data_IF_618635833367
#
_entry.id   IF_618635833367
#
_cell.length_a   1.000
_cell.length_b   1.000
_cell.length_c   1.000
_cell.angle_alpha   90.00
_cell.angle_beta   90.00
_cell.angle_gamma   90.00
#
_symmetry.space_group_name_H-M   'P 1'
#
loop_
_entity.id
_entity.type
_entity.pdbx_description
1 polymer ?
#
# COMPACT_ATOMS: atom_id res chain seq x y z
N UNK A 1 28.44 -19.29 -38.74
CA UNK A 1 29.27 -17.84 -40.05
C UNK A 1 30.58 -17.41 -38.83
N UNK A 2 31.68 -17.07 -39.69
CA UNK A 2 32.86 -16.82 -39.70
C UNK A 2 32.88 -15.27 -38.07
N UNK A 3 33.50 -15.66 -37.05
CA UNK A 3 33.68 -14.48 -35.81
C UNK A 3 34.25 -12.95 -36.14
N UNK A 4 35.33 -12.86 -37.21
CA UNK A 4 35.48 -11.82 -37.48
C UNK A 4 34.51 -10.84 -38.59
N UNK A 5 33.79 -11.71 -39.20
CA UNK A 5 32.17 -11.29 -40.31
C UNK A 5 31.69 -10.69 -39.41
N UNK A 6 31.34 -11.48 -38.49
CA UNK A 6 30.28 -10.99 -37.05
C UNK A 6 30.53 -9.88 -36.85
N UNK A 7 31.48 -9.58 -36.26
CA UNK A 7 32.49 -8.34 -35.44
C UNK A 7 32.77 -6.92 -36.32
N UNK A 8 33.44 -7.96 -37.43
CA UNK A 8 33.42 -6.55 -38.81
C UNK A 8 32.05 -5.75 -38.64
N UNK A 9 31.17 -6.29 -38.93
CA UNK A 9 29.70 -5.70 -39.12
C UNK A 9 28.64 -5.50 -38.64
N UNK A 10 29.02 -5.47 -37.18
CA UNK A 10 28.10 -5.38 -36.05
C UNK A 10 28.99 -4.46 -34.90
N UNK A 11 30.29 -4.50 -35.10
CA UNK A 11 31.21 -3.22 -34.41
C UNK A 11 30.49 -1.86 -34.00
N UNK A 12 30.11 -1.28 -35.00
CA UNK A 12 29.59 0.28 -35.31
C UNK A 12 28.60 0.42 -33.92
N UNK A 13 27.90 -0.25 -34.43
CA UNK A 13 26.27 -0.08 -33.38
C UNK A 13 26.82 -0.54 -32.00
N UNK A 14 27.67 -1.41 -31.27
CA UNK A 14 28.36 -1.66 -30.27
C UNK A 14 29.26 -0.81 -29.73
N UNK A 15 29.82 -0.32 -30.10
CA UNK A 15 30.91 0.71 -30.26
C UNK A 15 29.81 2.19 -29.47
N UNK A 16 29.13 2.46 -30.86
CA UNK A 16 27.78 3.74 -30.70
C UNK A 16 27.28 3.37 -28.90
N UNK A 17 26.53 2.05 -28.47
CA UNK A 17 25.89 1.64 -27.80
C UNK A 17 26.61 2.27 -26.33
N UNK A 18 27.99 1.76 -26.13
CA UNK A 18 28.91 1.82 -25.49
C UNK A 18 28.85 3.57 -25.10
N UNK A 19 29.61 4.16 -26.03
CA UNK A 19 29.53 5.81 -26.26
C UNK A 19 28.85 6.32 -25.36
N UNK A 20 26.76 6.02 -25.84
CA UNK A 20 26.21 6.35 -25.75
C UNK A 20 25.54 6.23 -23.58
N UNK A 21 26.24 5.01 -23.28
CA UNK A 21 26.07 4.75 -22.18
C UNK A 21 27.46 5.39 -21.57
N UNK A 22 28.33 5.51 -21.66
CA UNK A 22 29.55 6.16 -21.50
C UNK A 22 28.94 7.68 -20.90
N UNK A 23 28.56 8.43 -21.87
CA UNK A 23 28.04 9.59 -21.77
C UNK A 23 26.90 10.29 -20.52
N UNK A 24 26.05 9.05 -21.43
CA UNK A 24 24.83 8.94 -19.77
C UNK A 24 25.70 9.00 -18.66
N UNK A 25 26.06 7.88 -17.99
CA UNK A 25 27.06 7.66 -16.72
C UNK A 25 27.86 8.29 -16.49
N UNK A 26 28.62 9.42 -17.12
CA UNK A 26 29.64 9.99 -16.52
C UNK A 26 29.08 11.55 -16.39
N UNK A 27 28.24 12.06 -17.17
CA UNK A 27 27.20 13.50 -17.39
C UNK A 27 26.58 13.93 -16.68
N UNK A 28 25.72 12.79 -16.24
CA UNK A 28 24.28 13.28 -15.58
C UNK A 28 23.61 14.43 -16.45
N UNK A 29 23.57 14.59 -17.47
CA UNK A 29 23.12 15.06 -18.53
C UNK A 29 21.32 14.24 -18.96
N UNK A 30 20.35 14.60 -18.91
CA UNK A 30 19.16 14.12 -19.35
C UNK A 30 19.35 14.00 -20.91
N UNK A 31 19.11 12.59 -21.36
CA UNK A 31 18.95 12.19 -22.82
C UNK A 31 18.03 12.83 -23.76
N UNK A 32 18.07 13.39 -24.67
CA UNK A 32 17.24 13.96 -25.39
C UNK A 32 16.20 12.79 -26.21
N UNK A 33 14.82 13.08 -26.51
CA UNK A 33 14.17 12.28 -27.15
C UNK A 33 14.66 11.00 -28.07
N UNK A 34 15.26 11.68 -28.80
CA UNK A 34 16.27 11.53 -30.05
C UNK A 34 17.51 10.15 -29.27
N UNK A 35 18.02 10.58 -28.23
CA UNK A 35 18.68 9.47 -28.06
C UNK A 35 18.38 8.49 -27.03
N UNK A 36 16.95 8.62 -26.58
CA UNK A 36 16.62 7.68 -25.99
C UNK A 36 15.75 6.79 -26.68
N UNK A 37 15.45 7.23 -27.97
CA UNK A 37 14.58 6.15 -29.22
C UNK A 37 16.08 5.49 -29.70
N UNK A 38 17.33 6.00 -29.77
CA UNK A 38 18.48 5.68 -30.46
C UNK A 38 19.03 4.48 -29.26
N UNK A 39 18.80 4.53 -28.06
CA UNK A 39 19.55 3.87 -27.08
C UNK A 39 18.35 2.96 -27.09
N UNK A 40 17.26 2.58 -27.40
CA UNK A 40 16.46 1.73 -27.15
C UNK A 40 16.42 0.48 -28.72
N UNK A 41 16.66 1.43 -29.53
CA UNK A 41 16.80 0.71 -30.83
C UNK A 41 18.74 0.10 -31.11
N UNK A 42 19.28 0.48 -30.36
CA UNK A 42 20.57 -0.33 -30.14
C UNK A 42 20.90 -1.31 -29.40
N UNK A 43 19.85 -0.65 -28.06
CA UNK A 43 19.50 -2.21 -26.82
C UNK A 43 19.28 -3.40 -27.46
N UNK A 44 18.05 -3.12 -28.57
CA UNK A 44 17.50 -4.49 -28.94
C UNK A 44 18.27 -4.74 -29.65
N UNK A 45 18.92 -4.41 -30.73
CA UNK A 45 19.98 -4.85 -32.10
C UNK A 45 21.00 -5.98 -31.29
N UNK A 46 21.86 -4.92 -29.87
CA UNK A 46 23.04 -5.95 -29.26
C UNK A 46 22.46 -6.75 -28.45
N UNK A 47 21.03 -6.84 -28.19
CA UNK A 47 20.26 -8.10 -27.42
C UNK A 47 20.66 -8.83 -28.49
N UNK A 48 19.63 -8.95 -29.64
CA UNK A 48 20.34 -9.85 -30.50
C UNK A 48 21.04 -10.37 -31.10
N UNK A 49 22.01 -9.67 -31.42
CA UNK A 49 23.57 -9.68 -31.41
C UNK A 49 24.33 -10.77 -30.27
N UNK A 50 24.10 -10.47 -29.11
CA UNK A 50 24.03 -11.30 -27.92
C UNK A 50 23.31 -12.47 -28.06
N UNK A 51 22.24 -13.04 -28.48
CA UNK A 51 21.85 -14.22 -28.69
C UNK A 51 22.37 -15.06 -29.90
N UNK A 52 23.02 -14.31 -30.72
CA UNK A 52 23.32 -15.37 -31.94
C UNK A 52 24.92 -15.21 -31.80
N UNK A 53 25.34 -14.85 -30.92
CA UNK A 53 27.07 -14.56 -30.01
C UNK A 53 26.98 -16.20 -29.48
N UNK A 54 25.91 -16.08 -28.26
CA UNK A 54 25.79 -16.95 -27.50
C UNK A 54 25.65 -18.65 -27.95
N UNK A 55 24.81 -18.67 -29.30
CA UNK A 55 24.24 -19.78 -30.10
C UNK A 55 25.81 -20.02 -30.78
N UNK A 56 26.28 -19.29 -31.34
CA UNK A 56 27.33 -19.99 -32.67
C UNK A 56 28.56 -20.15 -31.51
N UNK A 57 29.13 -18.80 -30.65
CA UNK A 57 30.49 -18.84 -30.38
C UNK A 57 29.93 -18.60 -28.61
N UNK A 58 29.74 -19.57 -27.93
CA UNK A 58 29.91 -19.31 -26.61
C UNK A 58 30.89 -19.22 -25.89
N UNK A 59 31.97 -19.61 -26.15
CA UNK A 59 33.43 -19.52 -25.94
C UNK A 59 34.16 -18.26 -25.81
N UNK A 60 33.86 -17.97 -27.18
CA UNK A 60 34.63 -16.28 -27.44
C UNK A 60 34.26 -14.95 -26.69
N UNK A 61 35.40 -14.33 -26.54
CA UNK A 61 35.44 -13.05 -26.07
C UNK A 61 34.36 -11.97 -26.33
N UNK A 62 33.88 -12.19 -27.79
CA UNK A 62 32.36 -11.57 -28.27
C UNK A 62 31.41 -11.88 -27.35
N UNK A 63 31.02 -12.89 -26.93
CA UNK A 63 29.64 -13.16 -26.10
C UNK A 63 30.02 -12.62 -24.47
N UNK A 64 31.30 -12.85 -24.45
CA UNK A 64 31.58 -12.33 -23.03
C UNK A 64 31.28 -10.75 -22.92
N UNK A 65 31.63 -9.82 -24.00
CA UNK A 65 31.57 -8.85 -24.31
C UNK A 65 30.25 -8.29 -24.40
N UNK A 66 29.66 -8.60 -24.98
CA UNK A 66 28.43 -8.41 -25.82
C UNK A 66 27.33 -8.70 -24.24
N UNK A 67 27.72 -9.88 -23.33
CA UNK A 67 26.61 -9.61 -22.35
C UNK A 67 26.88 -8.95 -21.02
N UNK A 68 28.21 -8.03 -20.83
CA UNK A 68 29.00 -6.91 -20.37
C UNK A 68 28.04 -5.72 -20.82
N UNK A 69 27.95 -5.24 -22.04
CA UNK A 69 27.61 -4.23 -22.93
C UNK A 69 26.03 -4.22 -22.50
N UNK A 70 24.93 -5.21 -23.19
CA UNK A 70 23.47 -5.61 -22.59
C UNK A 70 23.35 -5.15 -21.53
N UNK A 71 23.89 -6.15 -20.23
CA UNK A 71 23.94 -5.29 -18.80
C UNK A 71 24.08 -4.50 -18.39
N UNK A 72 25.09 -3.40 -19.13
CA UNK A 72 25.27 -2.12 -18.67
C UNK A 72 24.08 -1.23 -19.62
N UNK A 73 23.51 -1.98 -20.82
CA UNK A 73 22.80 -0.89 -21.38
C UNK A 73 21.36 -1.52 -20.60
N UNK A 74 21.17 -3.00 -19.84
CA UNK A 74 19.65 -2.90 -19.68
C UNK A 74 19.38 -2.22 -18.08
N UNK A 75 20.64 -1.83 -16.96
CA UNK A 75 20.58 -1.24 -16.15
C UNK A 75 20.03 0.24 -16.25
N UNK A 76 20.69 0.90 -17.53
CA UNK A 76 20.14 2.40 -18.30
C UNK A 76 18.67 2.29 -18.33
N UNK A 77 18.68 1.64 -19.29
CA UNK A 77 17.03 1.40 -19.71
C UNK A 77 16.00 1.09 -18.89
N UNK A 78 16.48 0.48 -17.94
CA UNK A 78 15.20 -0.14 -16.67
C UNK A 78 16.17 0.47 -15.41
N UNK A 79 16.51 1.44 -15.38
CA UNK A 79 16.29 2.20 -14.47
C UNK A 79 15.64 3.43 -13.86
N UNK A 80 14.34 2.80 -13.09
CA UNK A 80 13.36 3.70 -12.29
C UNK A 80 14.28 5.14 -12.32
N UNK A 81 13.52 6.37 -12.52
CA UNK A 81 13.64 7.39 -12.68
C UNK A 81 13.68 7.36 -10.87
N UNK A 82 15.34 8.33 -10.64
CA UNK A 82 15.32 8.51 -9.16
C UNK A 82 13.88 9.10 -8.51
N UNK A 83 13.64 9.32 -7.56
CA UNK A 83 12.38 9.25 -6.90
C UNK A 83 12.57 10.82 -6.64
N UNK A 84 12.36 11.67 -7.80
CA UNK A 84 12.14 12.96 -7.70
C UNK A 84 11.28 13.41 -6.71
N UNK A 85 11.48 14.75 -6.16
CA UNK A 85 10.17 15.25 -5.35
C UNK A 85 8.94 15.05 -6.13
N UNK A 86 9.47 15.67 -7.47
CA UNK A 86 8.36 15.94 -8.28
C UNK A 86 7.13 14.17 -8.48
N UNK A 87 8.43 13.59 -8.11
CA UNK A 87 7.79 11.66 -8.48
C UNK A 87 6.68 11.52 -7.40
N UNK A 88 7.61 11.76 -5.97
CA UNK A 88 6.89 11.43 -5.14
C UNK A 88 5.36 12.59 -4.84
N UNK A 89 5.45 13.68 -5.33
CA UNK A 89 3.90 14.48 -5.11
C UNK A 89 2.99 14.00 -6.28
N UNK A 90 3.74 13.78 -7.77
CA UNK A 90 2.55 13.31 -8.22
C UNK A 90 1.85 11.76 -7.83
N UNK A 91 2.23 10.96 -7.21
CA UNK A 91 2.22 9.75 -6.38
C UNK A 91 1.18 10.14 -5.86
N UNK A 92 1.10 10.85 -4.40
CA UNK A 92 0.10 11.41 -3.31
C UNK A 92 -1.15 11.99 -4.41
N UNK A 93 -0.49 13.11 -5.52
CA UNK A 93 -1.63 13.99 -5.98
C UNK A 93 -2.37 13.24 -7.03
N UNK A 94 -2.09 12.43 -7.31
CA UNK A 94 -2.89 11.40 -8.90
C UNK A 94 -2.97 10.00 -8.64
N UNK A 95 -1.99 9.38 -8.04
CA UNK A 95 -1.70 7.60 -8.47
C UNK A 95 -2.34 7.32 -6.93
N UNK A 96 -1.90 7.13 -6.17
CA UNK A 96 -2.53 7.05 -4.97
C UNK A 96 -3.95 7.10 -4.73
N UNK A 97 -4.73 8.35 -4.48
CA UNK A 97 -6.07 8.17 -5.17
C UNK A 97 -7.08 7.56 -6.22
N UNK A 98 -6.22 7.61 -7.54
CA UNK A 98 -6.75 6.30 -8.76
C UNK A 98 -6.57 5.34 -8.09
N UNK A 99 -5.00 5.02 -7.34
CA UNK A 99 -5.31 2.86 -6.80
C UNK A 99 -6.20 2.86 -5.79
N UNK A 100 -6.81 3.93 -5.14
CA UNK A 100 -7.57 4.07 -4.09
C UNK A 100 -8.79 3.63 -4.49
N UNK A 101 -9.59 4.62 -5.69
CA UNK A 101 -11.03 4.25 -6.07
C UNK A 101 -10.80 2.97 -6.61
N UNK A 102 -9.97 2.39 -7.69
CA UNK A 102 -9.85 1.30 -8.42
C UNK A 102 -10.11 0.25 -7.20
N UNK A 103 -9.58 0.46 -5.94
CA UNK A 103 -9.60 -0.52 -5.17
C UNK A 103 -10.87 -0.55 -3.80
N UNK A 104 -11.22 0.43 -4.23
CA UNK A 104 -12.99 0.44 -3.66
C UNK A 104 -13.87 -0.17 -2.92
N UNK A 105 -14.02 -1.06 -3.90
CA UNK A 105 -14.87 -2.43 -3.50
C UNK A 105 -14.54 -3.20 -2.47
N UNK A 106 -13.29 -3.94 -2.47
CA UNK A 106 -12.23 -4.25 -1.76
C UNK A 106 -12.61 -3.79 -0.75
N UNK A 107 -12.16 -2.44 -0.20
CA UNK A 107 -12.14 -2.06 0.86
C UNK A 107 -13.32 -1.71 1.50
N UNK A 108 -14.25 -1.72 0.64
CA UNK A 108 -15.66 -1.87 1.40
C UNK A 108 -15.63 -2.98 2.29
N UNK A 109 -15.97 -4.31 1.24
CA UNK A 109 -15.99 -5.21 1.67
C UNK A 109 -15.01 -5.46 3.48
N UNK A 110 -13.75 -5.02 2.94
CA UNK A 110 -12.68 -5.63 4.44
C UNK A 110 -13.21 -4.44 5.48
N UNK A 111 -13.73 -3.01 5.54
CA UNK A 111 -14.36 -2.57 6.06
C UNK A 111 -16.04 -2.79 7.16
N UNK A 112 -16.51 -3.58 5.92
CA UNK A 112 -18.13 -4.38 6.58
C UNK A 112 -17.28 -5.31 7.33
N UNK A 113 -16.15 -6.00 7.09
CA UNK A 113 -15.60 -7.05 7.55
C UNK A 113 -15.30 -6.89 8.45
N UNK A 114 -14.39 -5.72 8.96
CA UNK A 114 -13.83 -5.65 10.17
C UNK A 114 -14.77 -4.82 11.30
N UNK A 115 -15.71 -4.21 10.91
CA UNK A 115 -16.68 -3.24 11.36
C UNK A 115 -17.96 -3.84 12.16
N UNK A 116 -18.42 -4.75 11.23
CA UNK A 116 -19.87 -5.16 11.21
C UNK A 116 -19.20 -6.68 12.34
N UNK A 117 -18.51 -7.27 12.29
CA UNK A 117 -18.15 -8.54 13.27
C UNK A 117 -17.92 -7.93 14.65
N UNK A 118 -17.01 -6.37 14.72
CA UNK A 118 -16.75 -5.30 15.72
C UNK A 118 -18.44 -4.89 16.45
N UNK A 119 -19.37 -4.74 15.54
CA UNK A 119 -20.68 -3.77 16.05
C UNK A 119 -20.93 -5.60 16.58
N UNK A 120 -21.34 -6.36 16.50
CA UNK A 120 -22.29 -7.69 16.81
C UNK A 120 -21.33 -7.78 17.94
N UNK A 121 -20.05 -7.78 18.19
CA UNK A 121 -19.23 -8.51 19.04
C UNK A 121 -19.60 -7.63 20.53
N UNK A 122 -19.55 -5.73 19.73
CA UNK A 122 -19.72 -4.98 21.04
C UNK A 122 -21.68 -5.20 21.76
N UNK A 123 -22.48 -5.17 21.10
CA UNK A 123 -23.63 -5.65 21.68
C UNK A 123 -23.39 -7.09 22.51
N UNK A 124 -23.24 -8.22 22.03
CA UNK A 124 -22.85 -9.19 22.39
C UNK A 124 -22.43 -8.89 23.77
N UNK A 125 -21.49 -8.65 24.24
CA UNK A 125 -20.87 -8.49 25.33
C UNK A 125 -21.29 -7.09 26.00
N UNK A 126 -21.93 -6.34 25.66
CA UNK A 126 -23.06 -5.16 26.25
C UNK A 126 -23.89 -5.75 27.12
N UNK A 127 -24.83 -6.27 26.61
CA UNK A 127 -25.69 -7.60 26.80
C UNK A 127 -25.60 -8.56 27.90
N UNK A 128 -23.85 -9.53 27.57
CA UNK A 128 -23.77 -10.79 27.97
C UNK A 128 -22.32 -10.44 28.46
N UNK A 129 -21.94 -9.97 29.41
CA UNK A 129 -20.71 -9.28 29.65
C UNK A 129 -19.84 -10.77 29.81
N UNK A 130 -20.23 -11.69 29.86
CA UNK A 130 -19.57 -13.08 30.53
C UNK A 130 -18.93 -13.22 28.92
N UNK A 131 -19.45 -13.15 27.80
CA UNK A 131 -19.36 -13.52 26.54
C UNK A 131 -18.21 -12.89 26.04
N UNK A 132 -17.51 -11.88 27.03
CA UNK A 132 -16.16 -11.31 26.40
C UNK A 132 -15.03 -12.48 27.06
N UNK A 133 -15.08 -13.18 27.83
CA UNK A 133 -14.16 -14.76 27.93
C UNK A 133 -13.79 -15.22 26.84
N UNK A 134 -15.21 -15.84 25.87
CA UNK A 134 -14.69 -16.51 24.85
C UNK A 134 -14.58 -15.73 23.39
N UNK A 135 -15.20 -14.30 23.18
CA UNK A 135 -14.48 -13.43 22.17
C UNK A 135 -13.40 -12.80 22.12
N UNK A 136 -12.72 -12.39 23.21
CA UNK A 136 -11.53 -11.97 23.38
C UNK A 136 -10.76 -12.55 23.70
N UNK A 137 -9.70 -12.33 22.47
CA UNK A 137 -8.43 -13.24 22.54
C UNK A 137 -7.85 -13.29 24.34
N UNK A 138 -7.44 -13.93 24.00
CA UNK A 138 -6.64 -14.92 25.19
C UNK A 138 -5.25 -13.49 25.90
N UNK A 139 -4.56 -13.35 25.22
CA UNK A 139 -3.68 -11.94 25.38
C UNK A 139 -4.40 -10.45 25.86
N UNK A 140 -5.29 -10.46 25.39
CA UNK A 140 -6.34 -9.57 25.87
C UNK A 140 -7.75 -9.63 27.43
N UNK A 141 -7.34 -11.06 27.50
CA UNK A 141 -8.03 -11.55 28.83
C UNK A 141 -7.94 -10.44 30.14
N UNK A 142 -6.32 -10.37 30.40
CA UNK A 142 -5.69 -9.40 31.28
C UNK A 142 -6.70 -7.75 31.44
N UNK A 143 -7.01 -7.53 30.47
CA UNK A 143 -7.74 -5.86 30.24
C UNK A 143 -9.24 -5.88 30.83
N UNK A 144 -9.71 -7.10 30.74
CA UNK A 144 -11.02 -7.47 31.46
C UNK A 144 -11.08 -7.50 32.78
N UNK A 145 -9.89 -8.34 33.26
CA UNK A 145 -9.60 -7.54 35.13
C UNK A 145 -10.04 -6.08 35.30
N UNK A 146 -8.72 -5.44 34.26
CA UNK A 146 -8.91 -3.69 34.90
C UNK A 146 -10.23 -3.22 34.37
N UNK A 147 -11.31 -3.77 33.37
CA UNK A 147 -12.13 -2.82 32.91
C UNK A 147 -13.03 -3.21 34.12
N UNK A 148 -13.25 -4.66 34.39
CA UNK A 148 -14.00 -5.02 35.76
C UNK A 148 -13.72 -3.72 36.76
N UNK A 149 -12.77 -3.70 37.05
CA UNK A 149 -12.12 -2.54 38.63
C UNK A 149 -12.76 -1.20 38.02
N UNK A 150 -13.36 -0.72 36.92
CA UNK A 150 -13.86 0.53 36.46
C UNK A 150 -12.65 1.41 35.46
N UNK A 151 -11.19 0.38 35.79
CA UNK A 151 -10.30 1.50 35.38
C UNK A 151 -10.24 1.31 33.93
N UNK A 152 -9.28 2.17 33.25
CA UNK A 152 -8.52 2.38 32.15
C UNK A 152 -7.54 2.41 32.14
N UNK A 153 -6.68 1.81 31.23
CA UNK A 153 -5.35 1.89 30.74
C UNK A 153 -4.53 3.24 30.00
N UNK A 154 -5.88 3.78 29.86
CA UNK A 154 -5.38 5.37 28.83
C UNK A 154 -4.66 5.99 29.83
N UNK A 155 -4.60 6.19 30.90
CA UNK A 155 -4.02 7.31 31.82
C UNK A 155 -2.35 7.15 31.53
N UNK A 156 -2.10 7.32 30.49
CA UNK A 156 -0.50 6.97 30.29
C UNK A 156 -0.21 8.43 30.80
N UNK A 157 0.75 8.06 32.04
CA UNK A 157 2.33 9.24 32.35
C UNK A 157 2.87 9.57 31.26
N UNK A 158 2.46 11.13 31.41
CA UNK A 158 3.60 11.98 30.21
C UNK A 158 5.18 10.76 29.90
N UNK A 159 5.96 10.71 30.80
CA UNK A 159 6.65 10.49 30.45
C UNK A 159 7.11 8.39 29.82
N UNK A 160 5.63 8.11 29.80
CA UNK A 160 5.42 7.15 29.26
C UNK A 160 5.02 7.21 27.85
N UNK A 161 4.31 8.07 27.55
CA UNK A 161 3.75 8.66 26.10
C UNK A 161 4.30 7.88 24.99
N UNK A 162 5.75 8.06 24.67
CA UNK A 162 6.29 7.94 23.63
C UNK A 162 6.46 6.26 23.58
N UNK A 163 6.42 6.21 24.60
CA UNK A 163 6.49 4.54 24.76
C UNK A 163 5.35 3.85 23.85
N UNK A 164 3.83 3.95 24.97
CA UNK A 164 3.14 3.66 24.13
C UNK A 164 2.08 3.85 22.69
N UNK A 165 2.64 5.21 22.40
CA UNK A 165 2.16 5.68 21.25
C UNK A 165 3.36 4.43 20.19
N UNK A 166 4.85 4.42 19.99
CA UNK A 166 5.47 3.32 19.56
C UNK A 166 4.80 2.05 19.68
N UNK A 167 4.40 1.64 20.44
CA UNK A 167 3.52 0.02 21.09
C UNK A 167 2.85 0.06 20.06
N UNK A 168 1.50 0.93 20.41
CA UNK A 168 0.25 0.33 19.51
C UNK A 168 0.30 1.17 18.34
N UNK A 169 0.73 2.09 17.60
CA UNK A 169 1.57 2.07 16.18
C UNK A 169 2.23 0.85 15.76
N UNK A 170 3.25 -0.09 16.21
CA UNK A 170 3.53 -1.02 15.96
C UNK A 170 2.78 -2.19 15.45
N UNK A 171 1.57 -1.98 16.43
CA UNK A 171 0.81 -3.00 16.64
C UNK A 171 -0.36 -3.25 15.56
N UNK A 172 -0.62 -1.92 14.92
CA UNK A 172 -1.87 -1.35 14.38
C UNK A 172 -1.04 -1.52 12.31
N UNK A 173 0.66 -0.92 12.79
CA UNK A 173 1.09 -1.78 11.30
C UNK A 173 1.71 -2.79 11.00
N UNK A 174 1.80 -3.73 12.18
CA UNK A 174 1.48 -5.18 12.27
C UNK A 174 0.24 -5.85 11.29
N UNK A 175 -0.94 -5.41 11.98
CA UNK A 175 -2.56 -5.70 11.76
C UNK A 175 -2.36 -5.17 10.00
N UNK A 176 -2.15 -4.27 9.78
CA UNK A 176 -2.21 -3.66 8.64
C UNK A 176 -1.35 -4.47 6.92
N UNK A 177 0.29 -4.86 7.65
CA UNK A 177 0.87 -6.12 7.02
C UNK A 177 0.28 -7.34 6.97
N UNK A 178 -0.21 -7.74 7.79
CA UNK A 178 -0.83 -9.50 8.30
C UNK A 178 -1.98 -9.06 7.46
N UNK A 179 -3.03 -8.19 7.44
CA UNK A 179 -3.95 -8.03 6.91
C UNK A 179 -3.83 -8.09 5.11
N UNK A 180 -2.98 -7.16 4.59
CA UNK A 180 -2.30 -7.62 3.71
C UNK A 180 -1.53 -8.07 3.09
N UNK A 181 -0.19 -8.68 3.91
CA UNK A 181 0.61 -10.05 2.89
C UNK A 181 -0.27 -11.24 3.21
N UNK A 182 -1.15 -11.90 4.11
CA UNK A 182 -1.96 -13.28 4.07
C UNK A 182 -2.77 -13.29 2.83
N UNK A 183 -2.89 -12.11 2.21
CA UNK A 183 -3.96 -12.27 0.75
C UNK A 183 -3.08 -12.98 -0.09
N UNK A 184 -2.19 -13.40 -0.60
CA UNK A 184 -1.35 -13.81 -0.92
C UNK A 184 -1.95 -15.57 -1.03
N UNK A 185 -2.73 -15.64 0.00
CA UNK A 185 -3.02 -17.37 0.09
C UNK A 185 -4.23 -17.42 -0.32
N UNK A 186 -4.70 -16.52 -0.35
CA UNK A 186 -6.36 -15.91 -1.33
C UNK A 186 -7.22 -14.87 -0.08
N UNK A 187 -7.88 -14.36 -0.58
CA UNK A 187 -9.04 -13.69 0.28
C UNK A 187 -9.01 -14.28 1.68
N UNK A 188 -9.55 -14.98 1.87
CA UNK A 188 -10.04 -15.35 2.82
C UNK A 188 -9.00 -14.78 4.19
N UNK A 189 -8.35 -15.06 4.32
CA UNK A 189 -6.82 -15.07 5.66
C UNK A 189 -7.06 -13.67 5.55
N UNK A 190 -7.56 -12.81 4.93
CA UNK A 190 -6.96 -11.46 4.57
C UNK A 190 -8.35 -10.69 5.53
N UNK A 191 -10.00 -11.57 4.89
CA UNK A 191 -10.98 -11.67 6.05
C UNK A 191 -10.79 -11.85 7.33
N UNK A 192 -10.42 -12.84 7.86
CA UNK A 192 -10.32 -13.62 8.78
C UNK A 192 -9.83 -12.08 10.09
N UNK A 193 -8.23 -12.04 9.57
CA UNK A 193 -7.30 -11.20 10.34
C UNK A 193 -8.50 -9.53 10.46
N UNK A 194 -9.52 -9.33 9.34
CA UNK A 194 -9.90 -8.19 9.54
C UNK A 194 -11.08 -9.04 10.89
N UNK A 195 -11.58 -9.96 10.88
CA UNK A 195 -12.76 -10.24 11.37
C UNK A 195 -12.23 -10.36 13.29
N UNK A 196 -11.75 -11.07 13.40
CA UNK A 196 -10.30 -10.95 14.43
C UNK A 196 -10.34 -9.55 14.90
N UNK A 197 -9.86 -8.72 14.32
CA UNK A 197 -9.34 -7.15 14.44
C UNK A 197 -10.84 -6.38 15.03
N UNK A 198 -12.14 -7.23 14.71
CA UNK A 198 -13.55 -6.30 14.73
C UNK A 198 -13.93 -6.78 15.95
N UNK A 199 -13.75 -8.48 16.05
CA UNK A 199 -14.46 -8.99 17.56
C UNK A 199 -13.65 -8.15 18.52
N UNK A 200 -12.38 -8.38 18.34
CA UNK A 200 -11.19 -7.73 19.33
C UNK A 200 -11.87 -6.43 20.21
N UNK A 201 -11.71 -5.58 19.16
CA UNK A 201 -12.15 -3.81 19.27
C UNK A 201 -13.63 -3.77 19.88
N UNK A 202 -14.57 -4.32 19.06
CA UNK A 202 -16.00 -4.60 19.41
C UNK A 202 -16.66 -4.88 21.01
N UNK A 203 -15.77 -6.15 21.27
CA UNK A 203 -15.62 -6.81 22.70
C UNK A 203 -15.15 -6.06 23.76
N UNK A 204 -14.10 -5.37 23.52
CA UNK A 204 -13.70 -4.14 24.44
C UNK A 204 -14.57 -2.83 24.72
N UNK A 205 -15.46 -2.53 23.60
CA UNK A 205 -15.82 -1.16 23.25
C UNK A 205 -17.29 -1.58 24.21
N UNK A 206 -17.92 -3.25 24.18
CA UNK A 206 -18.92 -3.44 24.30
C UNK A 206 -18.69 -3.82 25.69
N UNK A 207 -17.69 -4.26 26.92
CA UNK A 207 -17.38 -4.47 27.83
C UNK A 207 -17.22 -3.27 28.58
N UNK A 208 -16.12 -2.21 28.31
CA UNK A 208 -16.70 -1.18 28.60
C UNK A 208 -17.71 -0.24 28.84
N UNK A 209 -18.32 -0.51 27.91
CA UNK A 209 -19.59 0.70 27.73
C UNK A 209 -20.54 -0.11 28.55
N UNK A 210 -20.60 -1.36 29.06
CA UNK A 210 -21.14 -2.30 29.86
C UNK A 210 -21.01 -1.60 31.75
N UNK A 211 -19.70 -1.24 31.73
CA UNK A 211 -19.25 -1.16 32.87
C UNK A 211 -19.59 0.36 33.44
N UNK A 212 -19.76 1.07 32.37
CA UNK A 212 -20.31 2.37 32.73
C UNK A 212 -19.21 3.46 32.14
N UNK A 213 -17.81 2.87 31.47
CA UNK A 213 -16.56 3.73 31.54
C UNK A 213 -16.37 3.85 29.49
N UNK A 214 -17.29 3.30 28.63
CA UNK A 214 -17.11 3.22 27.48
C UNK A 214 -17.22 4.62 26.61
N UNK A 215 -17.33 5.23 27.31
CA UNK A 215 -17.63 6.95 26.67
C UNK A 215 -16.36 7.72 26.80
N UNK A 216 -15.50 7.24 28.07
CA UNK A 216 -13.72 7.59 28.25
C UNK A 216 -13.29 6.63 27.43
N UNK A 217 -13.25 5.75 27.36
CA UNK A 217 -12.60 4.70 26.19
C UNK A 217 -12.74 5.58 24.65
N UNK A 218 -14.03 5.26 24.25
CA UNK A 218 -14.69 5.54 22.99
C UNK A 218 -14.09 7.35 22.67
N UNK A 219 -13.97 8.13 23.99
CA UNK A 219 -13.37 9.40 23.40
C UNK A 219 -11.70 9.83 23.59
N UNK A 220 -10.80 8.98 24.12
CA UNK A 220 -9.74 8.66 24.13
C UNK A 220 -9.69 7.61 22.23
N UNK A 221 -9.63 6.59 21.91
CA UNK A 221 -9.92 6.46 20.65
C UNK A 221 -10.22 6.88 19.54
N UNK A 222 -11.62 7.73 19.47
CA UNK A 222 -11.77 8.06 18.40
C UNK A 222 -11.11 9.18 17.94
N UNK A 223 -9.75 9.85 18.51
CA UNK A 223 -9.06 11.03 17.96
C UNK A 223 -8.34 10.26 16.69
N UNK A 224 -7.54 9.15 16.88
CA UNK A 224 -6.90 8.40 16.15
C UNK A 224 -7.56 6.97 15.00
N UNK A 225 -8.45 6.43 16.39
CA UNK A 225 -9.24 5.25 15.72
C UNK A 225 -9.25 5.49 14.31
N UNK A 226 -9.82 6.44 13.83
CA UNK A 226 -10.82 6.95 12.73
C UNK A 226 -9.40 6.44 11.47
N UNK A 227 -8.22 7.09 11.54
CA UNK A 227 -7.56 6.86 10.70
C UNK A 227 -7.17 5.71 10.84
N UNK A 228 -6.86 4.90 11.91
CA UNK A 228 -6.27 3.48 12.03
C UNK A 228 -6.95 2.79 11.14
N UNK A 229 -8.09 2.41 11.72
CA UNK A 229 -9.28 1.59 11.50
C UNK A 229 -9.40 1.62 9.61
N UNK A 230 -9.30 3.37 9.21
CA UNK A 230 -9.24 3.28 8.00
C UNK A 230 -8.00 2.74 6.81
N UNK A 231 -6.96 2.85 7.44
CA UNK A 231 -5.95 2.55 7.25
C UNK A 231 -5.92 0.76 7.03
N UNK A 232 -6.20 -0.01 8.53
CA UNK A 232 -6.24 -1.72 8.03
C UNK A 232 -7.32 -1.92 7.32
N UNK A 233 -8.56 -1.24 7.20
CA UNK A 233 -9.58 -1.45 6.30
C UNK A 233 -8.90 -1.66 4.63
N UNK A 234 -8.07 -0.19 4.41
CA UNK A 234 -7.45 -0.08 3.07
C UNK A 234 -6.35 -1.15 3.14
N UNK A 235 -5.56 -1.71 3.90
CA UNK A 235 -4.98 -2.28 3.70
C UNK A 235 -5.15 -3.88 3.43
N UNK A 236 -6.46 -4.58 4.45
CA UNK A 236 -7.42 -5.36 4.29
C UNK A 236 -8.07 -5.35 2.64
N UNK A 237 -8.59 -4.74 2.35
CA UNK A 237 -8.91 -4.04 0.79
C UNK A 237 -7.72 -4.65 0.06
N UNK A 238 -6.71 -4.30 0.01
CA UNK A 238 -5.17 -4.59 -0.87
C UNK A 238 -4.98 -6.05 -0.87
N UNK A 239 -4.90 -6.60 -0.09
CA UNK A 239 -4.78 -8.38 0.17
C UNK A 239 -6.33 -9.27 -0.32
N UNK A 240 -7.23 -8.67 0.19
CA UNK A 240 -8.66 -9.12 -0.96
C UNK A 240 -8.47 -9.25 -2.28
N UNK A 241 -7.75 -8.24 -2.83
CA UNK A 241 -7.43 -7.59 -4.22
C UNK A 241 -6.52 -8.62 -4.78
N UNK A 242 -4.98 -9.02 -3.95
CA UNK A 242 -4.51 -9.40 -4.12
C UNK A 242 -4.77 -11.48 -4.22
N UNK A 243 -5.93 -11.92 -3.14
CA UNK A 243 -6.45 -13.33 -3.40
C UNK A 243 -7.65 -12.99 -4.41
N UNK A 244 -8.42 -12.38 -4.61
CA UNK A 244 -9.11 -11.84 -6.07
C UNK A 244 -8.49 -12.55 -7.24
N UNK A 245 -7.15 -11.88 -7.66
CA UNK A 245 -6.49 -11.94 -8.67
C UNK A 245 -5.71 -12.76 -8.98
N UNK A 246 -5.88 -14.00 -7.75
CA UNK A 246 -5.46 -15.70 -8.36
C UNK A 246 -6.50 -16.13 -8.39
N UNK A 247 -7.55 -16.18 -8.12
CA UNK A 247 -8.52 -16.59 -8.54
C UNK A 247 -9.67 -16.12 -9.55
N UNK A 248 -9.16 -15.42 -10.28
CA UNK A 248 -10.02 -14.64 -10.78
C UNK A 248 -9.12 -14.11 -12.25
N UNK A 249 -8.23 -14.67 -12.58
CA UNK A 249 -6.86 -13.74 -13.66
C UNK A 249 -7.34 -13.22 -14.94
N UNK A 250 -8.48 -12.95 -15.18
CA UNK A 250 -8.86 -12.75 -16.41
C UNK A 250 -8.27 -13.63 -17.54
N UNK A 251 -7.96 -12.75 -18.48
CA UNK A 251 -6.89 -12.93 -19.28
C UNK A 251 -5.41 -13.22 -19.32
N UNK A 252 -5.27 -12.89 -17.92
CA UNK A 252 -3.64 -13.37 -17.95
C UNK A 252 -3.31 -14.35 -17.27
N UNK A 253 -2.00 -14.77 -16.93
CA UNK A 253 -1.45 -16.06 -16.18
C UNK A 253 -1.95 -15.23 -14.97
N UNK A 254 -1.73 -16.52 -13.94
CA UNK A 254 -2.17 -16.27 -12.55
C UNK A 254 -0.49 -15.49 -12.01
N UNK A 255 0.26 -15.72 -12.19
CA UNK A 255 1.37 -15.23 -11.84
C UNK A 255 1.46 -13.90 -12.26
N UNK A 256 0.78 -13.40 -13.37
CA UNK A 256 1.27 -11.84 -13.84
C UNK A 256 0.08 -11.14 -13.18
N UNK A 257 -0.82 -11.57 -13.37
CA UNK A 257 -2.05 -11.22 -12.06
C UNK A 257 -2.03 -10.88 -10.97
N UNK A 258 -1.07 -11.65 -10.48
CA UNK A 258 -0.92 -11.56 -9.09
C UNK A 258 0.36 -10.54 -9.07
N UNK A 259 1.33 -10.24 -10.10
CA UNK A 259 2.28 -9.55 -10.01
C UNK A 259 1.81 -8.01 -10.34
N UNK A 260 1.26 -8.05 -10.87
CA UNK A 260 -0.43 -6.55 -11.39
C UNK A 260 -0.77 -6.14 -10.40
N UNK A 261 -1.43 -7.20 -9.46
CA UNK A 261 -1.87 -6.93 -7.88
C UNK A 261 -1.09 -6.64 -6.60
N UNK A 262 -0.20 -7.16 -6.85
CA UNK A 262 0.79 -7.07 -5.75
C UNK A 262 1.86 -5.80 -5.54
N UNK A 263 1.59 -5.18 -6.83
CA UNK A 263 2.56 -3.89 -7.05
C UNK A 263 1.43 -2.36 -7.04
N UNK A 264 0.37 -2.78 -7.51
CA UNK A 264 -0.69 -1.65 -6.82
C UNK A 264 -0.81 -1.72 -5.54
N UNK A 265 -1.29 -2.98 -4.90
CA UNK A 265 -1.38 -3.54 -3.45
C UNK A 265 -0.35 -2.22 -2.60
N UNK A 266 1.22 -2.96 -2.94
CA UNK A 266 2.43 -2.02 -2.32
C UNK A 266 2.26 -0.52 -2.28
N UNK A 267 2.18 -0.49 -3.68
CA UNK A 267 1.89 1.16 -3.55
C UNK A 267 0.54 1.89 -2.89
N UNK A 268 -0.16 1.31 -2.55
CA UNK A 268 -1.45 1.73 -1.58
C UNK A 268 -0.84 1.60 -0.03
N UNK A 269 -0.08 0.54 0.15
CA UNK A 269 0.46 0.15 1.73
C UNK A 269 1.22 0.99 2.10
N UNK A 270 2.43 1.45 1.24
CA UNK A 270 3.15 2.46 1.25
C UNK A 270 2.87 4.01 1.65
N UNK A 271 1.57 4.31 0.99
CA UNK A 271 1.45 5.75 0.95
C UNK A 271 0.35 5.59 2.42
N UNK A 272 0.07 4.72 2.74
CA UNK A 272 -0.80 4.62 3.88
C UNK A 272 -0.37 4.60 5.19
N UNK A 273 1.37 4.06 5.05
CA UNK A 273 2.05 3.74 6.47
C UNK A 273 2.15 5.14 7.33
N UNK A 274 2.41 6.62 6.47
CA UNK A 274 3.07 7.57 7.48
C UNK A 274 1.45 7.63 7.96
N UNK A 275 0.32 7.47 7.63
CA UNK A 275 -0.80 7.94 8.34
C UNK A 275 -1.41 7.17 9.58
N UNK A 276 -0.51 6.08 9.77
CA UNK A 276 -0.52 5.48 10.92
C UNK A 276 0.78 5.56 11.96
N UNK A 277 1.59 6.46 11.42
CA UNK A 277 2.46 7.06 12.27
C UNK A 277 1.87 8.62 12.60
N UNK A 278 0.75 9.07 11.92
CA UNK A 278 0.26 10.39 12.39
C UNK A 278 -0.61 10.08 13.34
N UNK A 279 -1.40 8.52 13.25
CA UNK A 279 -2.49 8.10 14.18
C UNK A 279 -1.57 7.91 15.75
N UNK A 280 -0.49 7.35 15.82
CA UNK A 280 0.21 6.87 16.62
C UNK A 280 0.64 8.01 17.33
N UNK A 281 0.99 9.38 16.64
CA UNK A 281 1.21 10.39 17.60
C UNK A 281 -0.36 11.14 17.97
N UNK A 282 -1.22 11.02 17.52
CA UNK A 282 -2.43 11.64 17.81
C UNK A 282 -2.83 10.80 19.68
N UNK A 283 -2.36 9.59 19.47
CA UNK A 283 -3.03 8.25 20.32
C UNK A 283 -2.03 9.03 21.68
N UNK A 284 -1.07 8.67 21.35
CA UNK A 284 0.48 8.90 22.13
C UNK A 284 0.40 10.25 23.23
N UNK A 285 -0.32 11.42 22.28
CA UNK A 285 0.21 12.84 22.95
C UNK A 285 -1.30 13.37 23.04
N UNK A 286 -2.08 12.86 22.20
CA UNK A 286 -3.23 14.05 22.06
C UNK A 286 -4.33 13.52 23.03
N UNK A 287 -4.56 12.09 22.62
CA UNK A 287 -5.86 11.33 23.04
C UNK A 287 -5.76 10.86 24.71
N UNK A 288 -4.60 10.56 25.34
CA UNK A 288 -4.64 10.53 27.10
C UNK A 288 -4.06 12.17 27.33
N UNK A 289 -4.48 13.31 26.62
CA UNK A 289 -4.30 14.60 27.16
C UNK A 289 -5.63 15.16 28.04
N UNK A 290 -5.26 15.18 29.34
CA UNK A 290 -6.71 15.24 30.06
C UNK A 290 -6.92 16.92 29.80
N UNK A 291 -6.23 18.15 29.69
CA UNK A 291 -6.29 19.41 29.05
C UNK A 291 -7.07 19.30 27.99
N UNK A 292 -7.34 18.20 27.28
CA UNK A 292 -8.07 18.36 25.93
C UNK A 292 -9.06 18.16 25.80
N UNK A 293 -10.41 18.86 25.81
CA UNK A 293 -11.51 18.26 26.32
C UNK A 293 -12.03 17.45 24.66
N UNK A 294 -13.19 16.25 25.55
CA UNK A 294 -13.59 14.81 24.55
C UNK A 294 -14.36 15.85 23.32
N UNK A 295 -15.07 16.73 22.65
CA UNK A 295 -15.12 17.23 21.64
C UNK A 295 -14.15 17.65 20.62
N UNK A 296 -13.34 18.29 21.02
CA UNK A 296 -11.87 18.33 20.38
C UNK A 296 -11.28 16.89 19.81
N UNK A 297 -11.15 15.85 20.60
CA UNK A 297 -10.60 14.66 20.44
C UNK A 297 -11.40 14.26 19.59
N UNK A 298 -13.06 14.49 19.27
CA UNK A 298 -14.40 13.73 18.72
C UNK A 298 -14.18 14.56 17.08
N UNK A 299 -13.91 15.89 16.94
CA UNK A 299 -13.31 16.49 16.02
C UNK A 299 -12.46 16.67 15.35
N UNK A 300 -11.44 16.11 15.90
CA UNK A 300 -9.97 15.63 15.00
C UNK A 300 -10.35 14.25 14.35
N UNK A 301 -11.09 13.40 15.27
CA UNK A 301 -10.99 12.17 14.92
C UNK A 301 -11.89 11.84 13.37
N UNK A 302 -13.21 12.62 14.09
CA UNK A 302 -14.17 12.77 12.26
C UNK A 302 -13.17 13.37 11.38
N UNK A 303 -13.39 14.75 11.62
CA UNK A 303 -12.51 15.76 10.15
C UNK A 303 -11.31 14.67 9.87
N UNK A 304 -10.46 14.25 10.49
CA UNK A 304 -9.17 13.53 9.98
C UNK A 304 -9.72 12.50 8.96
N UNK A 305 -10.77 12.19 9.33
CA UNK A 305 -11.49 10.66 8.35
C UNK A 305 -12.36 11.41 7.30
N UNK A 306 -12.82 12.45 7.52
CA UNK A 306 -13.48 13.14 5.97
C UNK A 306 -12.37 13.44 4.94
N UNK A 307 -11.58 14.33 6.14
CA UNK A 307 -10.01 15.18 4.89
C UNK A 307 -9.45 13.87 4.30
N UNK A 308 -9.38 12.65 5.27
CA UNK A 308 -8.51 11.71 4.29
C UNK A 308 -8.94 10.95 3.38
N UNK A 309 -10.98 10.62 3.34
CA UNK A 309 -11.81 9.87 3.00
C UNK A 309 -12.15 10.89 1.51
N UNK A 310 -12.48 11.83 1.86
CA UNK A 310 -12.71 13.28 0.59
C UNK A 310 -11.23 13.06 -0.43
N UNK A 311 -9.87 13.60 -0.04
CA UNK A 311 -8.96 13.20 -0.64
C UNK A 311 -9.16 12.26 -1.23
N UNK A 312 -9.25 10.89 -1.06
CA UNK A 312 -8.72 9.25 -1.64
C UNK A 312 -9.66 9.62 -2.63
N UNK A 313 -10.92 10.20 -2.48
CA UNK A 313 -12.19 10.20 -3.16
C UNK A 313 -11.89 10.77 -4.64
N UNK A 314 -11.54 12.18 -3.80
CA UNK A 314 -11.86 13.21 -4.98
C UNK A 314 -10.13 13.80 -6.03
N UNK A 315 -9.22 14.20 -5.14
CA UNK A 315 -7.96 13.73 -5.25
C UNK A 315 -7.60 13.39 -6.86
N UNK A 316 -6.86 13.53 -8.11
CA UNK A 316 -6.54 13.42 -8.78
C UNK A 316 -7.70 13.08 -9.86
N UNK A 317 -8.54 13.65 -9.78
CA UNK A 317 -9.90 13.17 -11.17
C UNK A 317 -9.35 14.03 -12.50
N UNK A 318 -9.09 13.85 -13.68
CA UNK A 318 -9.34 14.33 -14.38
C UNK A 318 -10.45 15.07 -14.78
N UNK A 319 -10.47 16.49 -14.87
CA UNK A 319 -11.44 17.17 -15.06
C UNK A 319 -11.48 16.83 -16.43
N UNK A 320 -13.39 16.64 -16.59
CA UNK A 320 -13.53 16.12 -17.96
C UNK A 320 -13.17 17.13 -18.84
N UNK A 321 -12.66 17.47 -19.78
CA UNK A 321 -12.63 18.14 -21.08
C UNK A 321 -13.96 18.79 -21.42
N UNK A 322 -14.50 19.28 -22.21
CA UNK A 322 -15.93 19.43 -23.01
C UNK A 322 -15.92 18.29 -24.05
N UNK A 323 -14.26 18.54 -24.34
CA UNK A 323 -13.56 17.71 -25.49
C UNK A 323 -14.32 16.12 -25.47
N UNK A 324 -14.10 15.50 -23.86
CA UNK A 324 -14.33 14.38 -23.36
C UNK A 324 -15.74 13.50 -23.54
N UNK A 325 -16.95 15.24 -23.25
CA UNK A 325 -18.11 14.87 -23.30
C UNK A 325 -18.69 14.67 -24.91
N UNK A 326 -18.14 15.41 -25.53
CA UNK A 326 -18.26 15.23 -27.05
C UNK A 326 -18.33 14.24 -27.86
N UNK A 327 -16.84 13.17 -27.31
CA UNK A 327 -16.61 12.01 -27.63
C UNK A 327 -17.67 11.19 -27.66
N UNK A 328 -18.17 11.21 -26.67
CA UNK A 328 -19.36 9.80 -25.80
C UNK A 328 -20.83 10.34 -26.86
N UNK A 329 -21.46 11.27 -27.36
CA UNK A 329 -22.30 12.19 -27.55
C UNK A 329 -22.28 11.13 -29.42
N UNK A 330 -21.23 10.74 -30.22
CA UNK A 330 -21.37 10.44 -31.76
C UNK A 330 -21.46 9.04 -31.68
N UNK A 331 -22.28 8.31 -31.74
CA UNK A 331 -22.44 6.36 -32.01
C UNK A 331 -21.86 6.67 -33.13
N UNK A 332 -20.90 5.47 -33.50
CA UNK A 332 -20.57 5.30 -34.88
C UNK A 332 -21.46 4.53 -35.78
N UNK A 333 -21.82 4.85 -36.24
CA UNK A 333 -22.47 4.41 -37.72
C UNK A 333 -21.77 4.50 -38.68
N UNK A 334 -21.27 3.36 -38.29
CA UNK A 334 -20.78 1.48 -39.57
C UNK A 334 -21.53 0.80 -39.81
#
# INVERSE_FOLDING_TARGET
MRVDRFYHSRKSDWELLSQLLDRFQRGGQRMSPEEVQKLGWLYRAVTADLALAQRDFPRHQVAAYLNQLVARAHSVVYRGAPLARKGVLRFFQQELPQLYREMLPFIIIALAFLLLPGMIAGLIVYWQPEASGWILPEEVQILREVIEQKELWVDIPVAERPYAASFIMQNNIQVAILAFGVGIFGALPSLWILVLNGLTIGGILGLTAYHGIGFDLGSFVIGHGVVELSVIGIAGGTGLMIGWSVLQPGLLSRRDSLTLAARKAVKVLMGCLPLLVVAGLIEGFISPAEGIPWQLKWGIGITSGVLLHGYLLMAGRKKATFRDALSLSIPNID
#
